data_IF_576467764797
#
_entry.id   IF_576467764797
#
_cell.length_a   1.000
_cell.length_b   1.000
_cell.length_c   1.000
_cell.angle_alpha   90.00
_cell.angle_beta   90.00
_cell.angle_gamma   90.00
#
_symmetry.space_group_name_H-M   'P 1'
#
loop_
_entity.id
_entity.type
_entity.pdbx_description
1 polymer ?
#
# COMPACT_ATOMS: atom_id res chain seq x y z
N UNK A 1 25.54 6.35 -8.67
CA UNK A 1 25.24 4.99 -9.42
C UNK A 1 23.81 5.08 -9.63
N UNK A 2 23.44 4.49 -11.05
CA UNK A 2 22.45 3.77 -11.45
C UNK A 2 22.14 2.68 -10.73
N UNK A 3 21.38 1.93 -9.66
CA UNK A 3 21.03 0.81 -9.40
C UNK A 3 20.14 -0.04 -10.53
N UNK A 4 19.97 -1.57 -10.50
CA UNK A 4 19.17 -2.46 -11.73
C UNK A 4 17.70 -1.77 -11.85
N UNK A 5 17.31 -0.70 -11.23
CA UNK A 5 16.35 -0.57 -11.49
C UNK A 5 15.67 0.78 -11.84
N UNK A 6 17.17 1.65 -12.23
CA UNK A 6 17.54 2.66 -12.78
C UNK A 6 17.11 3.72 -11.35
N UNK A 7 16.84 3.59 -10.31
CA UNK A 7 17.08 5.05 -9.80
C UNK A 7 18.26 5.58 -9.44
N UNK A 8 18.56 6.42 -9.51
CA UNK A 8 20.13 7.30 -9.59
C UNK A 8 19.96 8.55 -8.46
N UNK A 9 20.90 8.15 -7.52
CA UNK A 9 20.92 8.49 -6.24
C UNK A 9 20.07 8.54 -5.39
N UNK A 10 19.07 7.22 -5.29
CA UNK A 10 17.83 6.69 -4.18
C UNK A 10 16.90 7.48 -5.07
N UNK A 11 16.40 7.89 -5.92
CA UNK A 11 15.48 7.97 -6.92
C UNK A 11 15.57 8.56 -8.55
N UNK A 12 13.78 8.24 -8.41
CA UNK A 12 13.68 8.01 -10.42
C UNK A 12 12.60 9.09 -10.67
N UNK A 13 13.52 9.86 -11.56
CA UNK A 13 12.36 10.86 -11.77
C UNK A 13 11.02 10.62 -12.79
N UNK A 14 10.11 10.88 -12.80
CA UNK A 14 8.66 10.21 -13.78
C UNK A 14 8.59 10.91 -14.64
N UNK A 15 8.33 10.63 -16.12
CA UNK A 15 7.95 11.03 -17.09
C UNK A 15 6.60 10.82 -17.71
N UNK A 16 6.51 9.88 -17.17
CA UNK A 16 4.90 9.11 -17.49
C UNK A 16 3.81 8.67 -16.27
N UNK A 17 2.73 9.16 -16.66
CA UNK A 17 1.85 8.20 -15.88
C UNK A 17 2.54 6.69 -15.16
N UNK A 18 2.32 6.31 -14.03
CA UNK A 18 2.06 5.17 -13.86
C UNK A 18 1.00 4.36 -13.81
N UNK A 19 0.20 4.69 -13.82
CA UNK A 19 -1.66 4.29 -13.60
C UNK A 19 -1.77 4.13 -15.51
N UNK A 20 -1.96 4.91 -15.99
CA UNK A 20 -2.63 4.99 -17.55
C UNK A 20 -1.34 4.81 -18.88
N UNK A 21 0.33 5.29 -18.04
CA UNK A 21 0.92 5.17 -18.90
C UNK A 21 1.46 6.55 -20.33
N UNK A 22 0.11 7.51 -20.03
CA UNK A 22 0.24 8.62 -20.65
C UNK A 22 1.48 10.07 -20.49
N UNK A 23 2.15 10.93 -20.94
CA UNK A 23 3.23 11.46 -20.83
C UNK A 23 2.39 12.80 -21.11
N UNK A 24 1.47 12.94 -20.31
CA UNK A 24 0.49 14.22 -20.52
C UNK A 24 0.00 14.64 -18.81
N UNK A 25 1.33 14.99 -18.37
CA UNK A 25 1.47 15.65 -16.88
C UNK A 25 1.47 17.07 -16.63
N UNK A 26 0.67 17.62 -15.69
CA UNK A 26 0.96 18.80 -15.24
C UNK A 26 1.32 19.04 -14.14
N UNK A 27 1.90 20.09 -13.52
CA UNK A 27 2.56 20.42 -12.45
C UNK A 27 1.53 20.93 -11.41
N UNK A 28 1.21 20.55 -10.63
CA UNK A 28 0.21 21.20 -9.21
C UNK A 28 1.09 21.46 -8.24
N UNK A 29 1.78 21.38 -7.90
CA UNK A 29 2.29 21.68 -6.61
C UNK A 29 3.85 21.21 -6.17
N UNK A 30 5.12 22.44 -6.45
CA UNK A 30 6.01 22.05 -6.45
C UNK A 30 6.59 22.51 -4.61
N UNK A 31 7.07 21.69 -4.13
CA UNK A 31 7.46 21.99 -2.57
C UNK A 31 8.98 22.23 -2.32
N UNK A 32 9.65 21.96 -3.57
CA UNK A 32 11.11 21.95 -3.52
C UNK A 32 11.82 20.49 -3.19
N UNK A 33 13.33 20.67 -2.71
CA UNK A 33 13.65 19.59 -2.40
C UNK A 33 13.41 19.18 -0.57
N UNK A 34 13.05 18.29 -0.38
CA UNK A 34 13.25 18.10 1.38
C UNK A 34 13.76 15.78 1.35
N UNK A 35 14.49 16.29 2.25
CA UNK A 35 14.64 14.83 2.97
C UNK A 35 13.34 13.71 2.96
N UNK A 36 13.57 12.46 3.28
CA UNK A 36 12.95 11.57 3.06
C UNK A 36 11.69 11.47 4.64
N UNK A 37 10.68 11.56 5.15
CA UNK A 37 10.23 12.13 6.57
C UNK A 37 10.75 11.04 7.74
N UNK A 38 10.83 9.90 7.08
CA UNK A 38 10.80 8.80 8.14
C UNK A 38 12.46 8.31 8.01
N UNK A 39 13.76 9.13 7.37
CA UNK A 39 14.68 8.97 7.59
C UNK A 39 15.16 9.42 8.71
N UNK A 40 14.87 9.06 9.70
CA UNK A 40 15.42 10.11 10.84
C UNK A 40 17.11 10.00 11.56
N UNK A 41 18.05 10.81 11.38
CA UNK A 41 18.83 10.55 11.16
C UNK A 41 19.78 10.64 12.93
N UNK A 42 20.77 9.95 13.28
CA UNK A 42 21.34 10.19 14.55
C UNK A 42 22.41 11.06 14.63
N UNK A 43 22.81 11.39 13.65
CA UNK A 43 23.42 13.08 13.82
C UNK A 43 23.20 14.28 13.14
N UNK A 44 23.22 15.20 13.55
CA UNK A 44 22.62 16.63 12.85
C UNK A 44 23.39 17.09 12.05
N UNK A 45 24.71 16.51 12.04
CA UNK A 45 25.65 17.04 11.10
C UNK A 45 25.62 16.24 9.65
N UNK A 46 25.00 15.02 9.69
CA UNK A 46 25.29 14.12 8.83
C UNK A 46 24.44 14.66 7.51
N UNK A 47 25.20 14.75 5.98
CA UNK A 47 24.52 15.25 5.22
C UNK A 47 23.18 14.30 5.11
N UNK A 48 21.97 15.19 4.03
CA UNK A 48 20.70 14.29 3.64
C UNK A 48 20.75 14.66 1.99
N UNK A 49 20.37 13.34 1.49
CA UNK A 49 19.57 13.39 0.51
C UNK A 49 18.50 13.95 0.09
N UNK A 50 18.53 15.35 -0.33
CA UNK A 50 17.42 15.98 -0.97
C UNK A 50 16.66 15.87 -2.09
N UNK A 51 15.33 15.34 -1.93
CA UNK A 51 14.69 14.45 -3.47
C UNK A 51 13.53 15.55 -3.23
N UNK A 52 13.35 16.22 -4.75
CA UNK A 52 12.13 17.09 -5.03
C UNK A 52 11.19 16.42 -4.93
N UNK A 53 10.03 17.46 -4.19
CA UNK A 53 8.69 16.77 -3.97
C UNK A 53 8.04 17.61 -4.62
N UNK A 54 7.86 17.18 -5.93
CA UNK A 54 6.29 17.69 -6.77
C UNK A 54 5.07 17.02 -6.75
N UNK A 55 4.41 17.31 -6.87
CA UNK A 55 3.28 16.78 -7.15
C UNK A 55 2.76 16.89 -8.24
N UNK A 56 2.46 15.80 -9.52
CA UNK A 56 2.00 15.81 -10.54
C UNK A 56 0.37 15.73 -10.81
N UNK A 57 -0.31 16.06 -12.00
CA UNK A 57 -1.86 15.12 -12.29
C UNK A 57 -1.46 15.17 -13.85
N UNK A 58 -1.84 14.01 -13.36
CA UNK A 58 -2.12 12.77 -15.07
C UNK A 58 -3.37 14.02 -15.79
N UNK A 59 -3.29 14.13 -16.79
CA UNK A 59 -4.35 14.88 -17.54
C UNK A 59 -5.17 13.75 -17.92
N UNK A 60 -5.11 12.55 -18.54
CA UNK A 60 -5.42 11.78 -18.82
C UNK A 60 -6.82 11.02 -18.18
N UNK A 61 -6.10 10.20 -17.27
CA UNK A 61 -6.78 9.49 -16.28
C UNK A 61 -7.15 10.32 -14.51
N UNK A 62 -6.65 11.56 -14.79
CA UNK A 62 -6.63 12.44 -13.20
C UNK A 62 -6.41 11.98 -12.18
N UNK A 63 -5.30 11.02 -11.95
CA UNK A 63 -4.51 10.75 -10.94
C UNK A 63 -3.29 11.44 -10.46
N UNK A 64 -3.62 11.79 -9.39
CA UNK A 64 -2.25 12.99 -8.86
C UNK A 64 -1.53 11.63 -8.46
N UNK A 65 0.19 11.69 -8.57
CA UNK A 65 1.07 11.27 -7.96
C UNK A 65 2.42 12.10 -8.12
N UNK A 66 3.59 11.61 -6.89
CA UNK A 66 4.28 12.51 -7.29
C UNK A 66 5.34 12.61 -8.50
N UNK A 67 5.67 13.14 -9.32
CA UNK A 67 6.98 13.64 -10.31
C UNK A 67 8.00 12.79 -9.80
N UNK A 68 8.77 12.54 -8.25
CA UNK A 68 9.69 11.55 -7.90
C UNK A 68 9.16 10.40 -7.31
N UNK A 69 10.30 9.06 -7.65
CA UNK A 69 9.81 8.36 -6.58
C UNK A 69 10.82 7.83 -5.94
N UNK A 70 10.90 7.69 -4.42
CA UNK A 70 12.03 7.62 -3.95
C UNK A 70 12.20 5.63 -4.17
N UNK A 71 13.17 4.94 -3.88
CA UNK A 71 13.63 3.67 -4.27
C UNK A 71 12.79 3.02 -3.05
N UNK A 72 11.72 2.39 -3.12
CA UNK A 72 11.13 1.44 -1.90
C UNK A 72 12.19 0.82 -1.06
N UNK A 73 12.89 0.12 -1.23
CA UNK A 73 14.06 -0.73 -0.75
C UNK A 73 14.49 0.33 -0.03
N UNK A 74 15.10 1.77 0.19
CA UNK A 74 15.54 2.31 0.90
C UNK A 74 14.23 2.96 2.04
N UNK A 75 12.93 2.68 1.72
CA UNK A 75 11.71 3.59 2.46
C UNK A 75 11.24 2.29 3.83
N UNK A 76 11.40 0.83 3.14
CA UNK A 76 10.23 -0.29 3.76
C UNK A 76 10.99 -1.34 3.98
N UNK A 77 12.47 -1.82 3.55
CA UNK A 77 12.98 -2.45 3.73
C UNK A 77 13.09 -2.47 5.71
N UNK A 78 13.58 -1.70 6.22
CA UNK A 78 13.32 -1.62 7.80
C UNK A 78 12.34 -0.39 8.06
N UNK A 79 11.21 -0.78 8.47
CA UNK A 79 10.30 0.54 8.86
C UNK A 79 10.27 0.48 10.51
N UNK A 80 9.84 2.22 10.65
CA UNK A 80 9.52 2.54 12.01
C UNK A 80 8.41 2.03 12.53
N UNK A 81 7.16 2.30 12.30
CA UNK A 81 5.61 2.07 12.17
C UNK A 81 5.08 0.46 12.28
N UNK A 82 4.81 0.49 13.46
CA UNK A 82 4.28 -1.07 13.99
C UNK A 82 2.67 -0.46 14.28
N UNK A 83 1.96 -1.46 13.64
CA UNK A 83 0.40 -1.59 13.86
C UNK A 83 -0.05 -1.36 15.19
N UNK A 84 0.18 -2.39 15.41
CA UNK A 84 -0.49 -3.07 16.75
C UNK A 84 0.09 -2.09 18.09
N UNK A 85 0.71 -0.86 17.94
CA UNK A 85 1.44 0.03 19.02
C UNK A 85 0.18 0.73 19.34
N UNK A 86 -1.07 0.84 18.48
CA UNK A 86 -2.08 2.02 18.58
C UNK A 86 -3.43 1.36 19.21
N UNK A 87 -4.11 1.65 20.49
CA UNK A 87 -5.15 1.06 20.71
C UNK A 87 -6.11 0.96 19.56
N UNK A 88 -6.83 1.97 19.17
CA UNK A 88 -7.77 2.38 18.19
C UNK A 88 -7.29 1.54 17.13
N UNK A 89 -5.83 1.10 16.42
CA UNK A 89 -5.81 0.17 15.29
C UNK A 89 -6.19 -0.88 15.71
N UNK A 90 -6.19 -1.57 17.17
CA UNK A 90 -6.11 -3.30 17.52
C UNK A 90 -8.19 -3.17 17.18
N UNK A 91 -8.72 -2.18 17.87
CA UNK A 91 -10.55 -1.95 17.95
C UNK A 91 -10.66 -1.70 16.41
N UNK A 92 -10.23 -1.36 15.78
CA UNK A 92 -10.36 -1.19 14.00
C UNK A 92 -10.14 -2.33 13.34
N UNK A 93 -8.79 -3.46 13.57
CA UNK A 93 -8.40 -4.63 13.24
C UNK A 93 -9.58 -5.39 13.45
N UNK A 94 -10.53 -5.77 14.61
CA UNK A 94 -11.61 -6.35 15.37
C UNK A 94 -12.64 -5.96 14.35
N UNK A 95 -13.38 -4.69 13.98
CA UNK A 95 -14.29 -4.18 13.57
C UNK A 95 -14.35 -4.97 11.48
N UNK A 96 -13.20 -4.09 10.95
CA UNK A 96 -12.85 -5.03 10.16
C UNK A 96 -12.59 -6.31 9.49
N UNK A 97 -12.32 -7.22 10.66
CA UNK A 97 -12.53 -8.20 10.71
C UNK A 97 -13.90 -8.41 10.74
N UNK A 98 -14.95 -8.03 11.38
CA UNK A 98 -16.60 -8.35 11.60
C UNK A 98 -17.23 -8.28 10.30
N UNK A 99 -16.75 -6.97 10.07
CA UNK A 99 -17.15 -6.41 8.70
C UNK A 99 -16.81 -7.16 7.35
N UNK A 100 -16.07 -7.84 7.24
CA UNK A 100 -15.16 -8.89 6.00
C UNK A 100 -16.48 -10.13 6.34
N UNK A 101 -16.52 -10.53 7.60
CA UNK A 101 -17.30 -11.71 8.28
C UNK A 101 -18.53 -11.67 7.30
N UNK A 102 -19.25 -10.73 8.10
CA UNK A 102 -20.45 -10.08 7.28
C UNK A 102 -20.66 -10.04 6.03
N UNK A 103 -19.86 -9.20 5.22
CA UNK A 103 -19.79 -8.91 3.75
C UNK A 103 -19.23 -10.36 3.12
N UNK A 104 -18.45 -11.35 3.56
CA UNK A 104 -18.28 -12.81 2.97
C UNK A 104 -20.04 -13.99 3.49
N UNK A 105 -20.34 -13.20 4.05
CA UNK A 105 -21.60 -13.86 4.79
C UNK A 105 -20.85 -15.49 5.24
N UNK A 106 -19.74 -15.76 5.71
CA UNK A 106 -18.81 -16.79 6.22
C UNK A 106 -17.60 -16.10 6.86
N UNK A 107 -17.08 -17.13 7.77
CA UNK A 107 -15.34 -16.96 8.38
C UNK A 107 -14.66 -17.41 7.26
N UNK A 108 -13.72 -16.66 6.47
CA UNK A 108 -12.94 -16.57 5.14
C UNK A 108 -12.06 -18.33 5.76
N UNK A 109 -11.96 -19.22 5.01
CA UNK A 109 -11.02 -20.30 5.60
C UNK A 109 -9.30 -19.52 5.66
N UNK A 110 -9.12 -18.98 4.25
CA UNK A 110 -7.81 -18.12 4.30
C UNK A 110 -8.21 -16.90 3.64
N UNK A 111 -6.94 -16.23 4.81
CA UNK A 111 -6.72 -14.58 4.44
C UNK A 111 -5.54 -14.08 4.19
N UNK A 112 -5.07 -13.12 2.86
CA UNK A 112 -3.92 -12.61 2.76
C UNK A 112 -3.83 -11.70 3.15
N UNK A 113 -3.00 -11.20 3.76
CA UNK A 113 -2.83 -9.23 4.04
C UNK A 113 -0.93 -9.08 3.36
N UNK A 114 -1.63 -8.05 2.27
CA UNK A 114 -0.39 -7.46 1.68
C UNK A 114 -0.13 -6.17 2.90
N UNK A 115 1.15 -6.00 2.80
CA UNK A 115 1.91 -5.17 3.93
C UNK A 115 1.51 -5.54 5.22
N UNK A 116 1.40 -6.55 5.39
CA UNK A 116 0.70 -7.23 6.90
C UNK A 116 1.29 -6.45 7.64
N UNK A 117 2.29 -5.73 8.03
CA UNK A 117 2.82 -4.87 9.28
C UNK A 117 3.58 -6.03 10.26
N UNK A 118 3.07 -5.91 11.34
CA UNK A 118 3.37 -6.12 12.32
C UNK A 118 1.78 -7.96 12.65
N UNK A 119 1.35 -7.86 11.59
CA UNK A 119 0.36 -8.52 11.67
C UNK A 119 -1.15 -8.65 12.46
N UNK A 120 -0.86 -7.58 12.88
CA UNK A 120 -2.04 -6.34 14.07
C UNK A 120 -3.75 -6.94 13.25
N UNK A 121 -4.05 -6.80 11.83
CA UNK A 121 -4.84 -6.91 11.42
C UNK A 121 -5.44 -8.57 11.09
N UNK A 122 -4.17 -9.38 11.00
CA UNK A 122 -4.48 -10.92 10.79
C UNK A 122 -4.66 -11.59 11.68
N UNK A 123 -4.50 -10.87 13.02
CA UNK A 123 -5.01 -11.23 14.15
C UNK A 123 -6.28 -11.80 14.61
N UNK A 124 -7.35 -10.72 14.40
CA UNK A 124 -8.57 -11.41 14.64
C UNK A 124 -8.90 -12.63 13.89
N UNK A 125 -9.34 -12.74 12.63
CA UNK A 125 -9.03 -13.50 11.25
C UNK A 125 -8.70 -15.08 11.99
N UNK A 126 -7.06 -15.16 12.43
CA UNK A 126 -7.01 -16.28 13.04
C UNK A 126 -7.56 -16.44 14.83
N UNK A 127 -7.87 -15.25 15.05
CA UNK A 127 -8.82 -15.91 16.71
C UNK A 127 -10.02 -16.53 16.17
N UNK A 128 -10.32 -16.45 14.92
CA UNK A 128 -11.74 -17.19 14.16
C UNK A 128 -11.51 -17.96 13.21
N UNK A 129 -10.31 -19.18 13.70
CA UNK A 129 -9.71 -20.15 13.05
C UNK A 129 -9.32 -19.93 11.58
N UNK A 130 -9.30 -18.60 11.04
CA UNK A 130 -8.95 -18.66 9.45
C UNK A 130 -7.17 -18.77 9.24
N UNK A 131 -6.84 -19.17 8.56
CA UNK A 131 -5.60 -19.53 7.98
C UNK A 131 -5.06 -18.40 7.30
N UNK A 132 -3.89 -17.53 8.22
CA UNK A 132 -3.84 -16.34 7.58
C UNK A 132 -2.46 -15.99 7.12
N UNK A 133 -2.20 -15.29 6.14
CA UNK A 133 -0.87 -14.80 5.74
C UNK A 133 -0.64 -13.76 5.47
N UNK A 134 0.66 -13.13 5.86
CA UNK A 134 1.32 -11.46 5.44
C UNK A 134 2.08 -11.76 4.21
N UNK A 135 2.29 -10.62 3.63
CA UNK A 135 3.77 -10.55 2.77
C UNK A 135 3.56 -8.94 2.97
N UNK A 136 5.05 -8.69 4.07
CA UNK A 136 6.06 -7.40 4.23
C UNK A 136 7.36 -7.18 3.63
N UNK A 137 7.45 -6.40 3.35
CA UNK A 137 9.19 -5.93 2.84
C UNK A 137 10.04 -6.00 3.93
N UNK A 138 9.26 -4.97 4.97
CA UNK A 138 10.21 -4.98 6.82
C UNK A 138 10.32 -5.79 7.10
N UNK A 139 11.55 -6.78 7.09
CA UNK A 139 12.11 -7.63 8.09
C UNK A 139 11.87 -7.38 9.33
N UNK A 140 12.18 -6.32 9.82
CA UNK A 140 12.44 -6.04 11.03
C UNK A 140 10.65 -6.44 12.09
N UNK A 141 10.01 -5.86 10.93
CA UNK A 141 8.41 -5.67 11.18
C UNK A 141 7.88 -7.32 10.98
N UNK A 142 7.99 -7.98 10.17
CA UNK A 142 7.90 -9.22 9.73
C UNK A 142 7.79 -10.58 10.64
N UNK A 143 9.25 -10.26 11.00
CA UNK A 143 9.82 -10.95 12.88
C UNK A 143 8.63 -10.64 13.80
N UNK A 144 8.13 -9.66 14.08
CA UNK A 144 7.03 -9.12 14.94
C UNK A 144 6.26 -10.37 14.63
N UNK A 145 5.24 -10.13 13.48
CA UNK A 145 4.50 -11.00 13.24
C UNK A 145 4.51 -12.74 12.97
N UNK A 146 5.82 -12.91 13.08
CA UNK A 146 5.74 -14.18 13.06
C UNK A 146 6.06 -14.58 14.51
N UNK A 147 6.82 -13.93 15.40
CA UNK A 147 7.24 -14.42 16.71
C UNK A 147 5.36 -14.36 17.57
N UNK A 148 4.16 -13.73 17.07
CA UNK A 148 3.20 -13.82 17.32
C UNK A 148 2.21 -15.42 16.66
N UNK A 149 3.34 -16.01 15.59
CA UNK A 149 3.00 -17.19 14.93
C UNK A 149 2.33 -16.99 13.70
N UNK A 150 2.25 -15.57 13.59
CA UNK A 150 1.39 -15.49 11.90
C UNK A 150 2.31 -15.14 10.90
N UNK A 151 1.81 -16.30 9.76
CA UNK A 151 3.06 -16.62 8.86
C UNK A 151 2.88 -15.55 7.83
N UNK A 152 3.79 -14.67 8.15
CA UNK A 152 4.68 -13.47 7.11
C UNK A 152 5.63 -13.74 6.35
N UNK A 153 5.56 -13.52 4.96
CA UNK A 153 7.10 -13.82 4.07
C UNK A 153 7.32 -12.48 3.84
N UNK A 154 8.63 -12.36 3.90
CA UNK A 154 9.38 -10.68 3.72
C UNK A 154 10.00 -10.93 2.28
N UNK A 155 8.86 -10.21 1.83
CA UNK A 155 8.78 -9.42 0.27
C UNK A 155 8.07 -8.27 -0.26
N UNK A 156 8.54 -8.34 -1.13
CA UNK A 156 7.92 -6.86 -1.90
C UNK A 156 6.69 -7.52 -2.67
N UNK A 157 5.06 -6.72 -2.41
CA UNK A 157 4.32 -7.61 -3.25
C UNK A 157 4.25 -7.28 -4.63
N UNK A 158 3.91 -7.89 -5.92
CA UNK A 158 3.98 -7.40 -7.24
C UNK A 158 3.17 -9.11 -8.19
N UNK A 159 3.19 -8.46 -9.28
CA UNK A 159 2.57 -9.34 -9.82
C UNK A 159 3.08 -10.58 -10.05
N UNK A 160 4.03 -10.79 -9.97
CA UNK A 160 4.55 -12.20 -9.70
C UNK A 160 4.65 -13.13 -8.47
N UNK A 161 3.91 -12.12 -7.16
CA UNK A 161 4.06 -12.83 -5.97
C UNK A 161 3.23 -14.11 -5.95
N UNK A 162 2.33 -13.87 -7.16
CA UNK A 162 1.14 -15.38 -6.68
C UNK A 162 2.40 -16.76 -7.33
N UNK A 163 3.01 -16.47 -8.22
CA UNK A 163 3.96 -17.47 -8.72
C UNK A 163 4.73 -18.29 -7.72
N UNK A 164 5.32 -17.04 -7.15
CA UNK A 164 6.27 -17.11 -6.17
C UNK A 164 5.31 -18.29 -4.55
N UNK A 165 4.56 -17.58 -4.23
CA UNK A 165 3.65 -18.05 -2.93
C UNK A 165 2.27 -18.88 -3.30
N UNK A 166 1.95 -19.10 -4.20
CA UNK A 166 0.85 -19.92 -4.54
C UNK A 166 0.63 -21.35 -3.61
N UNK A 167 1.79 -22.13 -3.59
CA UNK A 167 2.27 -23.38 -3.23
C UNK A 167 1.95 -23.44 -1.41
N UNK A 168 2.13 -21.91 -1.16
CA UNK A 168 2.43 -21.85 0.52
C UNK A 168 0.96 -21.25 1.10
N UNK A 169 0.56 -20.53 0.17
CA UNK A 169 -0.87 -19.64 0.57
C UNK A 169 -2.30 -20.61 0.03
N UNK A 170 -1.99 -21.12 -1.29
CA UNK A 170 -3.11 -21.63 -1.58
C UNK A 170 -4.49 -20.64 -1.95
N UNK A 171 -5.32 -21.14 -2.23
CA UNK A 171 -6.58 -20.55 -2.49
C UNK A 171 -6.88 -19.80 -1.50
N UNK A 172 -7.35 -18.11 -1.69
CA UNK A 172 -7.52 -17.25 -0.89
C UNK A 172 -9.03 -16.62 -1.11
N UNK A 173 -9.41 -16.49 0.40
CA UNK A 173 -11.19 -16.34 0.16
C UNK A 173 -11.11 -14.80 0.77
N UNK A 174 -9.80 -14.06 1.45
CA UNK A 174 -10.11 -12.58 1.40
C UNK A 174 -8.94 -11.75 1.27
N UNK A 175 -8.78 -11.26 0.39
CA UNK A 175 -7.53 -10.68 0.22
C UNK A 175 -7.75 -9.10 0.79
N UNK A 176 -6.48 -8.16 1.39
CA UNK A 176 -6.38 -7.38 1.59
C UNK A 176 -5.69 -6.61 1.75
N UNK A 177 -5.42 -5.06 1.33
CA UNK A 177 -4.31 -4.07 1.71
C UNK A 177 -4.83 -3.12 2.10
N UNK A 178 -4.01 -3.06 2.66
CA UNK A 178 -4.68 -0.93 4.09
C UNK A 178 -3.72 -0.48 4.22
N UNK A 179 -3.48 0.64 3.27
CA UNK A 179 -2.99 2.03 3.45
C UNK A 179 -1.33 1.64 2.92
N UNK A 180 -1.36 1.05 1.65
CA UNK A 180 -0.01 0.57 0.81
C UNK A 180 -0.14 1.00 -0.71
N UNK A 181 -1.25 0.88 -1.06
CA UNK A 181 -1.88 1.11 -2.41
C UNK A 181 -0.69 2.68 -2.93
N UNK A 182 -0.69 3.74 -2.14
CA UNK A 182 -0.01 5.01 -2.22
C UNK A 182 1.17 4.86 -1.61
N UNK A 183 1.64 3.88 -1.55
CA UNK A 183 3.50 3.94 -1.07
C UNK A 183 3.92 2.87 -2.34
N UNK A 184 3.07 2.03 -3.43
CA UNK A 184 3.78 1.09 -4.15
C UNK A 184 4.10 2.04 -5.72
N UNK A 185 5.05 1.87 -5.80
CA UNK A 185 5.51 2.64 -7.03
C UNK A 185 5.11 1.77 -9.13
N UNK A 186 4.60 0.76 -8.31
CA UNK A 186 4.00 0.23 -9.82
C UNK A 186 2.50 0.00 -9.23
N UNK A 187 1.17 0.37 -9.07
CA UNK A 187 -0.06 0.41 -8.84
C UNK A 187 -0.72 -0.55 -9.58
N UNK A 188 -0.17 -0.52 -10.81
CA UNK A 188 -0.73 -1.78 -12.01
C UNK A 188 -0.55 -3.40 -11.42
N UNK A 189 0.77 -2.66 -12.07
CA UNK A 189 1.30 -4.57 -11.30
C UNK A 189 1.00 -4.61 -9.69
N UNK A 190 1.00 -4.47 -8.66
CA UNK A 190 0.33 -4.57 -7.17
C UNK A 190 -1.32 -5.40 -8.05
N UNK A 191 -1.66 -4.38 -8.51
CA UNK A 191 -3.51 -4.69 -8.82
C UNK A 191 -3.26 -6.20 -9.49
N UNK A 192 -2.20 -6.51 -10.49
CA UNK A 192 -1.99 -7.59 -11.20
C UNK A 192 -2.03 -9.38 -10.03
N UNK A 193 -1.04 -8.57 -9.43
CA UNK A 193 -0.73 -9.16 -8.18
C UNK A 193 -1.53 -9.90 -7.46
N UNK A 194 -2.48 -8.85 -7.17
CA UNK A 194 -3.80 -9.39 -6.15
C UNK A 194 -5.14 -10.12 -7.18
N UNK A 195 -5.18 -9.57 -8.17
CA UNK A 195 -6.17 -10.13 -8.96
C UNK A 195 -5.80 -12.40 -9.30
N UNK A 196 -4.17 -11.90 -9.46
CA UNK A 196 -3.71 -13.76 -9.57
C UNK A 196 -4.13 -14.34 -8.43
N UNK A 197 -4.50 -13.74 -7.22
CA UNK A 197 -4.25 -14.75 -5.90
C UNK A 197 -6.37 -14.80 -6.04
N UNK A 198 -7.24 -14.21 -6.64
CA UNK A 198 -8.45 -14.05 -6.51
C UNK A 198 -8.95 -14.82 -7.40
N UNK A 199 -9.97 -16.07 -7.14
CA UNK A 199 -11.12 -16.36 -7.76
C UNK A 199 -12.51 -16.02 -7.84
N UNK A 200 -13.60 -16.60 -8.45
CA UNK A 200 -14.49 -15.37 -8.56
C UNK A 200 -15.49 -15.34 -7.17
N UNK A 201 -14.65 -16.21 -5.81
CA UNK A 201 -15.28 -16.28 -4.54
C UNK A 201 -14.83 -15.82 -3.86
N UNK A 202 -13.31 -15.40 -4.11
CA UNK A 202 -12.49 -13.51 -3.65
C UNK A 202 -13.21 -12.43 -3.20
N UNK A 203 -12.92 -12.21 -2.01
CA UNK A 203 -13.31 -10.62 -2.13
C UNK A 203 -11.93 -9.85 -1.57
N UNK A 204 -11.49 -9.12 -2.65
CA UNK A 204 -10.70 -8.12 -2.36
C UNK A 204 -10.93 -6.97 -1.91
N UNK A 205 -10.00 -6.14 -0.68
CA UNK A 205 -10.85 -4.85 -0.07
C UNK A 205 -9.37 -4.34 0.03
N UNK A 206 -9.25 -2.53 -0.34
CA UNK A 206 -8.26 -1.84 -0.67
C UNK A 206 -8.36 -0.83 0.27
N UNK A 207 -7.65 -0.47 1.32
CA UNK A 207 -7.99 1.25 2.17
C UNK A 207 -6.59 2.10 1.50
N UNK A 208 -7.17 2.94 1.54
CA UNK A 208 -6.18 3.76 1.12
C UNK A 208 -6.69 5.60 1.16
N UNK A 209 -5.89 6.55 1.44
CA UNK A 209 -6.14 8.03 1.61
C UNK A 209 -7.32 8.63 0.85
N UNK A 210 -8.44 8.70 1.08
CA UNK A 210 -8.77 9.50 -0.61
C UNK A 210 -8.69 10.89 -0.88
N UNK A 211 -8.31 10.84 -1.99
CA UNK A 211 -7.96 12.34 -2.18
C UNK A 211 -8.50 13.65 -1.97
N UNK A 212 -9.95 13.53 -2.13
CA UNK A 212 -10.52 15.00 -1.89
C UNK A 212 -10.68 14.64 -0.89
N UNK A 213 -10.80 13.84 0.58
CA UNK A 213 -10.81 14.56 2.29
C UNK A 213 -9.07 15.25 2.12
N UNK A 214 -7.89 15.16 2.00
CA UNK A 214 -6.95 15.51 1.30
C UNK A 214 -7.37 16.97 1.30
N UNK A 215 -7.81 17.07 0.23
CA UNK A 215 -7.57 18.54 -0.35
C UNK A 215 -9.08 19.56 0.41
N UNK A 216 -9.99 18.86 0.45
CA UNK A 216 -11.25 19.70 1.89
C UNK A 216 -10.52 19.85 2.94
N UNK A 217 -10.23 18.75 3.99
CA UNK A 217 -9.92 19.08 5.36
C UNK A 217 -8.38 19.94 5.04
N UNK A 218 -7.75 19.87 4.28
CA UNK A 218 -6.65 20.44 4.40
C UNK A 218 -5.34 19.42 4.79
N UNK A 219 -5.11 18.46 4.34
CA UNK A 219 -4.24 17.12 4.82
C UNK A 219 -3.22 17.54 4.39
N UNK A 220 -2.22 18.40 3.73
CA UNK A 220 -1.04 19.03 3.16
C UNK A 220 -0.07 18.20 3.79
N UNK A 221 -0.41 17.78 4.64
CA UNK A 221 0.96 16.81 5.66
C UNK A 221 1.13 15.48 4.92
N UNK A 222 0.18 15.09 4.18
CA UNK A 222 -0.09 13.67 3.61
C UNK A 222 0.94 14.02 2.15
N UNK A 223 1.21 14.84 1.90
CA UNK A 223 2.28 15.04 0.93
C UNK A 223 3.59 15.08 1.32
N UNK A 224 3.91 14.13 1.13
CA UNK A 224 5.76 13.68 1.22
C UNK A 224 6.01 12.15 0.23
N UNK A 225 7.20 11.85 0.56
CA UNK A 225 7.45 10.82 -0.74
C UNK A 225 7.83 9.68 -0.80
N UNK A 226 6.99 8.89 0.59
CA UNK A 226 6.06 7.77 0.51
C UNK A 226 4.65 7.49 0.03
N UNK A 227 4.34 8.31 0.23
CA UNK A 227 3.06 8.74 -0.91
C UNK A 227 2.83 9.36 -2.32
N UNK A 228 3.21 7.81 -3.25
CA UNK A 228 3.54 7.78 -4.58
C UNK A 228 2.49 8.66 -5.16
N UNK A 229 1.46 8.32 -4.80
CA UNK A 229 -0.25 8.32 -5.39
C UNK A 229 -1.10 9.28 -4.20
N UNK A 230 -1.97 9.70 -4.92
CA UNK A 230 -3.27 10.33 -4.46
C UNK A 230 -4.63 10.05 -5.10
N UNK A 231 -5.35 9.08 -4.17
CA UNK A 231 -6.32 8.18 -5.25
C UNK A 231 -8.04 8.81 -4.88
N UNK A 232 -8.28 9.48 -6.03
CA UNK A 232 -10.12 9.80 -6.09
C UNK A 232 -10.56 7.74 -5.81
N UNK A 233 -11.96 8.29 -5.98
CA UNK A 233 -12.93 6.49 -6.18
C UNK A 233 -12.49 6.42 -7.74
N UNK A 234 -13.04 7.49 -8.53
CA UNK A 234 -13.01 7.29 -10.31
C UNK A 234 -11.94 7.05 -10.44
N UNK A 235 -10.31 7.56 -10.09
CA UNK A 235 -8.85 6.79 -10.32
C UNK A 235 -9.00 5.07 -9.80
N UNK A 236 -9.51 4.80 -8.90
CA UNK A 236 -9.88 3.53 -8.50
C UNK A 236 -10.70 2.60 -9.51
N UNK A 237 -11.91 2.96 -9.39
CA UNK A 237 -12.98 2.41 -10.98
C UNK A 237 -11.97 2.20 -11.99
N UNK A 238 -10.82 3.62 -12.13
CA UNK A 238 -10.87 2.91 -14.05
C UNK A 238 -9.41 2.11 -13.98
N UNK A 239 -8.51 2.13 -12.61
CA UNK A 239 -7.56 1.03 -12.50
C UNK A 239 -8.16 -0.53 -12.18
N UNK A 240 -9.57 -0.67 -11.60
CA UNK A 240 -9.83 -1.89 -11.65
C UNK A 240 -10.58 -2.52 -12.55
N UNK A 241 -11.13 -1.38 -13.72
CA UNK A 241 -11.80 -1.61 -14.72
C UNK A 241 -10.87 -1.92 -16.04
N UNK A 242 -9.50 -2.00 -15.69
CA UNK A 242 -8.18 -2.59 -16.35
C UNK A 242 -7.71 -4.04 -16.33
N UNK A 243 -8.73 -4.80 -14.74
CA UNK A 243 -8.73 -6.29 -13.97
C UNK A 243 -10.13 -6.30 -14.45
N UNK A 244 -10.32 -7.17 -14.30
CA UNK A 244 -11.24 -8.27 -14.18
C UNK A 244 -12.27 -7.97 -12.93
N UNK A 245 -11.95 -6.76 -11.95
CA UNK A 245 -12.51 -6.16 -10.99
C UNK A 245 -12.99 -5.33 -10.78
N UNK A 246 -14.05 -5.09 -10.12
CA UNK A 246 -14.81 -4.07 -9.64
C UNK A 246 -15.46 -4.06 -8.12
N UNK A 247 -16.34 -2.52 -7.93
CA UNK A 247 -16.32 -2.06 -7.00
C UNK A 247 -17.60 -2.45 -6.49
N UNK A 248 -17.68 -2.77 -5.30
CA UNK A 248 -19.23 -3.49 -5.09
C UNK A 248 -20.06 -2.50 -3.74
N UNK A 249 -18.85 -2.59 -2.53
CA UNK A 249 -19.23 -1.49 -1.51
C UNK A 249 -18.00 -0.85 -1.76
N UNK A 250 -18.29 0.60 -0.84
CA UNK A 250 -17.11 1.50 -0.10
C UNK A 250 -17.73 1.88 1.12
N UNK A 251 -16.73 1.93 2.09
CA UNK A 251 -16.81 2.51 3.12
C UNK A 251 -15.85 3.56 3.65
N UNK A 252 -15.99 4.72 4.50
CA UNK A 252 -14.91 5.35 4.95
C UNK A 252 -14.69 4.58 6.00
N UNK A 253 -13.38 5.00 6.35
CA UNK A 253 -12.29 4.32 7.46
C UNK A 253 -12.32 5.64 8.43
N UNK A 254 -12.43 5.04 9.61
CA UNK A 254 -12.36 6.02 10.86
C UNK A 254 -10.74 6.15 11.31
N UNK A 255 -9.92 5.55 10.59
CA UNK A 255 -8.29 5.66 10.46
C UNK A 255 -8.00 6.18 9.34
N UNK A 256 -7.00 7.45 9.45
CA UNK A 256 -6.15 7.80 8.32
C UNK A 256 -7.32 8.40 7.45
N UNK A 257 -8.41 8.35 7.92
CA UNK A 257 -9.64 9.59 6.78
C UNK A 257 -9.43 8.32 5.66
N UNK A 258 -9.45 7.13 5.08
CA UNK A 258 -9.51 6.51 4.14
C UNK A 258 -11.06 6.05 3.55
#
# INVERSE_FOLDING_TARGET
MINSDGYKSGYLKISNCRVCGSNDLSSVLNLGNHPSANSLRKDVLADEIKIPLLLTLCEECKVAQLGHTVDPKIMFTNYLWVTGTSQTTKIHAEKFCNDAEKILNKIPKTVLEIASNDGTFLEPFKALGSKVFGIDPANNIAELANKKGLTTIVDFFSKDSHEKYKNIIGNVDFIFARNVLAHVPKPMDFLDGMEKFMSQDTIGSVEFHYNNKIIDELHYDSIYHEHYFYYSIENIKFMLSKKNLHIFDIKESPINKG
#
